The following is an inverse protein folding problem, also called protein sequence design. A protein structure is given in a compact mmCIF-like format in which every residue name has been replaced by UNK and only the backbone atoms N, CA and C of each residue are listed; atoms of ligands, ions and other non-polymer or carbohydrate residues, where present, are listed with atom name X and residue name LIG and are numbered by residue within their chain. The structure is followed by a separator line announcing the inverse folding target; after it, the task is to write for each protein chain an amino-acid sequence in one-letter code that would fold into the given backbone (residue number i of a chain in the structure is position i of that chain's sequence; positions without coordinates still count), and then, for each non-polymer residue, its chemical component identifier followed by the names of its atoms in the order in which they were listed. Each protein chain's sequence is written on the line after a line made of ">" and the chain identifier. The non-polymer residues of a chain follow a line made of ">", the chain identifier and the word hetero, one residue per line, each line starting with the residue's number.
data_IF_293618474417
#
_entry.id   IF_293618474417
#
_cell.length_a   1.000
_cell.length_b   1.000
_cell.length_c   1.000
_cell.angle_alpha   90.00
_cell.angle_beta   90.00
_cell.angle_gamma   90.00
#
_symmetry.space_group_name_H-M   'P 1'
#
loop_
_entity.id
_entity.type
_entity.pdbx_description
1 polymer ?
#
# COMPACT_ATOMS: atom_id res chain seq x y z
N UNK A 1 30.84 -20.19 12.38
CA UNK A 1 28.94 -20.12 11.97
C UNK A 1 29.48 -19.21 10.58
N UNK A 2 28.16 -19.56 9.70
CA UNK A 2 27.93 -18.94 8.40
C UNK A 2 27.11 -17.57 9.59
N UNK A 3 27.37 -16.36 9.23
CA UNK A 3 26.53 -15.13 9.80
C UNK A 3 25.54 -15.48 9.46
N UNK A 4 24.75 -15.08 10.08
CA UNK A 4 23.19 -14.75 9.52
C UNK A 4 22.71 -13.45 9.14
N UNK A 5 21.98 -13.81 8.45
CA UNK A 5 21.59 -12.79 7.11
C UNK A 5 20.21 -12.03 7.56
N UNK A 6 20.04 -11.02 6.88
CA UNK A 6 19.50 -10.04 7.58
C UNK A 6 18.06 -10.66 7.13
N UNK A 7 17.55 -11.09 6.30
CA UNK A 7 16.27 -11.85 6.34
C UNK A 7 16.10 -13.17 7.18
N UNK A 8 17.10 -13.93 7.73
CA UNK A 8 17.07 -14.62 9.07
C UNK A 8 16.96 -14.06 9.99
N UNK A 9 17.57 -12.74 10.14
CA UNK A 9 17.30 -12.47 11.42
C UNK A 9 15.52 -11.77 11.31
N UNK A 10 14.55 -11.82 10.27
CA UNK A 10 13.55 -11.10 10.50
C UNK A 10 12.44 -12.03 9.89
N UNK A 11 13.24 -13.55 9.64
CA UNK A 11 12.01 -14.23 9.19
C UNK A 11 10.71 -14.71 10.14
N UNK A 12 11.01 -14.76 11.34
CA UNK A 12 10.12 -14.63 12.76
C UNK A 12 9.29 -14.16 13.15
N UNK A 13 9.83 -12.92 12.55
CA UNK A 13 8.96 -11.80 13.28
C UNK A 13 7.38 -11.43 13.49
N UNK A 14 6.75 -11.25 14.18
CA UNK A 14 5.39 -11.02 13.81
C UNK A 14 4.62 -9.62 13.22
N UNK A 15 6.14 -8.58 12.59
CA UNK A 15 5.56 -7.19 12.48
C UNK A 15 6.10 -7.31 11.18
N UNK A 16 6.28 -6.24 10.44
CA UNK A 16 6.32 -5.88 9.12
C UNK A 16 8.06 -5.20 9.68
N UNK A 17 8.79 -5.35 8.44
CA UNK A 17 9.69 -4.11 8.64
C UNK A 17 9.41 -2.92 7.72
N UNK A 18 10.51 -1.89 8.34
CA UNK A 18 10.38 -0.45 7.38
C UNK A 18 11.61 -0.05 7.29
N UNK A 19 12.31 -0.37 5.58
CA UNK A 19 13.73 0.91 5.53
C UNK A 19 13.32 1.93 5.25
N UNK A 20 14.11 2.39 6.05
CA UNK A 20 14.24 4.33 6.15
C UNK A 20 14.67 4.49 5.14
N UNK A 21 14.13 5.26 4.38
CA UNK A 21 13.60 6.32 3.14
C UNK A 21 15.33 6.58 2.76
N UNK A 22 15.94 7.61 3.29
CA UNK A 22 18.09 8.17 3.12
C UNK A 22 18.42 6.90 2.90
N UNK A 23 18.53 6.07 3.67
CA UNK A 23 18.73 4.73 3.73
C UNK A 23 18.79 4.07 2.50
N UNK A 24 17.59 4.07 1.91
CA UNK A 24 17.69 3.03 0.71
C UNK A 24 17.99 4.01 -0.13
N UNK A 25 17.82 5.17 -0.15
CA UNK A 25 18.06 5.98 -1.50
C UNK A 25 19.50 5.98 -1.33
N UNK A 26 20.22 5.78 0.03
CA UNK A 26 21.70 6.10 -0.61
C UNK A 26 22.51 5.03 -1.15
N UNK A 27 21.99 3.81 -0.47
CA UNK A 27 22.22 2.14 -0.81
C UNK A 27 21.74 2.28 -2.17
N UNK A 28 20.54 2.63 -3.13
CA UNK A 28 20.45 2.42 -4.38
C UNK A 28 21.19 3.26 -5.23
N UNK A 29 21.35 4.88 -5.07
CA UNK A 29 21.89 5.66 -5.72
C UNK A 29 23.32 6.02 -5.72
N UNK A 30 24.11 5.75 -4.54
CA UNK A 30 25.17 6.48 -4.06
C UNK A 30 26.23 5.05 -4.12
N UNK A 31 25.85 3.87 -3.96
CA UNK A 31 26.29 2.49 -3.41
C UNK A 31 26.05 1.58 -5.02
N UNK A 32 24.92 1.01 -5.00
CA UNK A 32 24.73 -0.04 -5.94
C UNK A 32 24.20 -0.42 -7.26
N UNK A 33 23.26 1.24 -7.57
CA UNK A 33 22.51 1.74 -8.65
C UNK A 33 23.03 3.17 -9.28
N UNK A 34 24.50 3.07 -9.25
CA UNK A 34 24.86 4.40 -9.73
C UNK A 34 24.55 4.53 -10.84
N UNK A 35 23.86 5.66 -11.50
CA UNK A 35 23.81 6.21 -12.84
C UNK A 35 24.36 5.99 -14.06
N UNK A 36 25.81 6.06 -13.78
CA UNK A 36 26.39 5.54 -14.75
C UNK A 36 26.79 4.57 -15.30
N UNK A 37 26.69 3.58 -14.42
CA UNK A 37 27.28 2.10 -14.47
C UNK A 37 26.74 1.26 -13.91
N UNK A 38 25.84 1.05 -12.95
CA UNK A 38 24.79 0.47 -12.32
C UNK A 38 25.83 -0.65 -11.42
N UNK A 39 27.13 0.04 -11.00
CA UNK A 39 28.30 -0.79 -10.08
C UNK A 39 28.67 -1.68 -10.50
N UNK A 40 29.58 -2.48 -10.21
CA UNK A 40 30.26 -3.56 -10.37
C UNK A 40 29.38 -5.22 -10.27
N UNK A 41 29.90 -5.83 -11.19
CA UNK A 41 28.85 -7.15 -11.42
C UNK A 41 28.88 -8.32 -10.51
N UNK A 42 30.45 -8.02 -10.01
CA UNK A 42 31.00 -9.86 -9.10
C UNK A 42 30.10 -9.59 -7.90
N UNK A 43 30.20 -10.88 -7.30
CA UNK A 43 29.82 -11.37 -6.61
C UNK A 43 29.75 -10.62 -5.06
N UNK A 44 30.99 -10.53 -5.00
CA UNK A 44 31.43 -9.91 -3.83
C UNK A 44 31.10 -8.36 -3.56
N UNK A 45 30.84 -7.81 -4.52
CA UNK A 45 30.09 -6.20 -4.58
C UNK A 45 28.41 -6.60 -3.95
N UNK A 46 27.74 -7.19 -4.69
CA UNK A 46 26.30 -8.08 -4.87
C UNK A 46 25.56 -8.88 -3.91
N UNK A 47 26.94 -9.32 -3.07
CA UNK A 47 26.28 -10.13 -1.93
C UNK A 47 25.68 -9.55 -1.17
N UNK A 48 26.31 -8.64 -0.05
CA UNK A 48 26.12 -7.57 0.67
C UNK A 48 24.78 -6.53 0.34
N UNK A 49 24.51 -6.40 -0.69
CA UNK A 49 23.10 -5.90 -1.13
C UNK A 49 21.73 -6.68 -0.91
N UNK A 50 22.36 -7.68 -0.86
CA UNK A 50 20.95 -8.42 -0.30
C UNK A 50 20.13 -8.12 1.25
N UNK A 51 21.13 -7.80 1.69
CA UNK A 51 21.44 -7.59 3.97
C UNK A 51 20.26 -5.97 3.78
N UNK A 52 20.52 -5.34 2.71
CA UNK A 52 19.70 -3.95 2.70
C UNK A 52 18.55 -4.23 2.21
N UNK A 53 17.53 -5.07 1.97
CA UNK A 53 16.42 -5.66 2.01
C UNK A 53 15.59 -4.11 1.62
N UNK A 54 16.14 -3.39 0.57
CA UNK A 54 15.70 -1.94 -0.09
C UNK A 54 14.40 -2.25 -1.05
N UNK A 55 13.55 -1.74 -1.06
CA UNK A 55 12.39 -2.48 -1.94
C UNK A 55 12.35 -3.66 -2.80
N UNK A 56 11.67 -4.25 -3.03
CA UNK A 56 11.29 -5.53 -3.13
C UNK A 56 12.13 -6.74 -3.30
N UNK A 57 13.52 -6.68 -2.40
CA UNK A 57 14.28 -7.65 -2.37
C UNK A 57 14.18 -8.59 -0.99
N UNK A 58 13.53 -8.09 0.20
CA UNK A 58 12.74 -9.05 1.14
C UNK A 58 11.65 -9.87 0.36
N UNK A 59 11.00 -9.79 -0.66
CA UNK A 59 10.08 -10.82 -1.62
C UNK A 59 10.83 -12.49 -1.45
N UNK A 60 12.16 -12.52 -1.51
CA UNK A 60 12.73 -13.88 -1.75
C UNK A 60 13.22 -14.71 -0.36
N UNK A 61 12.39 -13.75 0.73
CA UNK A 61 12.42 -14.45 2.43
C UNK A 61 11.07 -14.22 2.32
N UNK A 62 10.23 -14.06 1.84
CA UNK A 62 8.57 -13.41 2.44
C UNK A 62 8.25 -12.43 3.32
N UNK A 63 9.30 -11.80 3.27
CA UNK A 63 9.60 -10.88 4.76
C UNK A 63 8.18 -9.59 4.44
N UNK A 64 7.03 -9.18 5.20
CA UNK A 64 6.32 -8.40 4.42
C UNK A 64 7.16 -6.79 5.14
N UNK A 65 6.62 -5.97 4.28
CA UNK A 65 7.33 -4.46 4.66
C UNK A 65 6.23 -3.69 4.59
N UNK A 66 6.20 -2.76 5.98
CA UNK A 66 5.52 -1.60 6.22
C UNK A 66 6.08 -0.17 5.07
N UNK A 67 7.14 -0.38 4.03
CA UNK A 67 6.98 0.89 3.17
C UNK A 67 6.13 0.65 2.39
N UNK A 68 5.49 1.96 1.68
CA UNK A 68 4.56 1.53 0.64
C UNK A 68 5.91 1.50 -1.28
N UNK A 69 5.46 0.55 -1.90
CA UNK A 69 6.48 1.23 -3.39
C UNK A 69 5.01 1.02 -4.27
N UNK A 70 4.02 1.97 -3.89
CA UNK A 70 2.95 1.76 -5.32
C UNK A 70 3.72 2.93 -6.00
N UNK A 71 3.64 2.60 -7.34
CA UNK A 71 4.22 3.57 -8.55
C UNK A 71 3.60 5.16 -8.24
N UNK A 72 2.23 5.26 -7.87
CA UNK A 72 1.79 6.21 -7.40
C UNK A 72 1.65 6.71 -5.93
N UNK A 73 2.96 7.39 -5.11
CA UNK A 73 2.44 7.50 -3.66
C UNK A 73 1.61 9.01 -3.56
N UNK A 74 0.78 8.80 -2.75
CA UNK A 74 -0.45 9.49 -2.34
C UNK A 74 -0.19 10.47 -1.33
N UNK A 75 -0.19 11.55 -1.28
CA UNK A 75 0.70 13.18 -0.40
C UNK A 75 0.10 12.95 1.33
N UNK A 76 -0.33 11.72 1.64
CA UNK A 76 -0.65 12.01 2.61
C UNK A 76 0.42 11.12 3.35
N UNK A 77 0.45 9.78 2.48
CA UNK A 77 1.73 8.68 2.66
C UNK A 77 3.16 9.54 2.59
N UNK A 78 3.31 10.73 2.01
CA UNK A 78 4.45 11.45 2.02
C UNK A 78 4.81 11.44 3.06
N UNK A 79 3.59 12.72 3.56
CA UNK A 79 3.69 13.56 4.43
C UNK A 79 3.67 12.30 6.62
N UNK A 80 3.70 11.28 6.07
CA UNK A 80 3.99 10.53 6.84
C UNK A 80 5.02 10.05 7.26
N UNK A 81 6.12 9.81 5.98
CA UNK A 81 7.44 9.62 5.83
C UNK A 81 8.26 10.72 6.13
N UNK A 82 7.98 11.62 5.74
CA UNK A 82 8.71 13.17 6.29
C UNK A 82 8.33 13.33 7.94
N UNK A 83 7.53 13.14 8.12
CA UNK A 83 7.49 13.38 9.53
C UNK A 83 8.32 11.86 10.22
N UNK A 84 8.22 10.68 9.87
CA UNK A 84 9.09 9.47 10.29
C UNK A 84 10.53 9.84 10.44
N UNK A 85 11.10 11.24 9.34
CA UNK A 85 12.24 11.24 9.15
C UNK A 85 12.89 12.32 10.02
N UNK A 86 12.15 13.14 10.08
CA UNK A 86 12.08 14.54 11.05
C UNK A 86 12.05 14.74 12.24
N UNK A 87 11.18 13.64 13.35
CA UNK A 87 11.10 13.51 14.19
C UNK A 87 11.81 13.08 15.27
N UNK A 88 11.85 13.17 16.45
CA UNK A 88 12.32 12.73 17.84
C UNK A 88 12.63 11.09 17.79
N UNK A 89 13.55 10.44 18.44
CA UNK A 89 13.44 9.05 18.27
C UNK A 89 12.41 8.39 19.23
N UNK A 90 11.59 9.66 19.89
CA UNK A 90 10.16 8.68 20.69
C UNK A 90 8.46 8.88 19.51
N UNK A 91 8.62 10.23 19.18
CA UNK A 91 7.73 10.44 18.12
C UNK A 91 7.93 9.36 16.73
N UNK A 92 8.74 9.26 16.40
CA UNK A 92 9.45 8.12 15.22
C UNK A 92 8.90 6.59 15.80
N UNK A 93 9.22 6.38 16.94
CA UNK A 93 8.91 4.71 17.41
C UNK A 93 7.17 4.77 17.13
N UNK A 94 6.37 6.00 17.60
CA UNK A 94 5.50 5.63 17.96
C UNK A 94 4.55 5.92 16.21
N UNK A 95 5.36 6.36 15.16
CA UNK A 95 4.75 6.73 13.60
C UNK A 95 5.06 5.23 13.15
N UNK A 96 6.28 4.77 13.29
CA UNK A 96 6.44 3.25 13.04
C UNK A 96 5.45 2.26 13.52
N UNK A 97 5.24 2.67 15.01
CA UNK A 97 4.26 1.67 15.72
C UNK A 97 3.11 1.32 14.80
N UNK A 98 2.20 2.56 14.93
CA UNK A 98 1.31 2.41 13.52
C UNK A 98 1.40 1.74 12.35
N UNK A 99 2.41 1.97 12.14
CA UNK A 99 2.74 1.45 10.57
C UNK A 99 2.69 -0.15 10.75
N UNK A 100 2.03 -0.69 12.10
CA UNK A 100 2.69 -1.72 12.16
C UNK A 100 4.30 -2.71 12.01
N UNK A 101 5.16 -1.61 11.75
CA UNK A 101 6.68 -1.68 11.69
C UNK A 101 6.83 -2.07 13.08
N UNK A 102 7.96 -3.46 12.99
CA UNK A 102 8.35 -4.10 14.13
C UNK A 102 9.83 -3.65 13.91
N UNK A 103 10.03 -3.65 12.80
CA UNK A 103 11.86 -3.09 12.70
C UNK A 103 12.05 -2.20 12.04
N UNK A 104 13.07 -1.14 12.02
CA UNK A 104 13.45 -0.62 11.41
C UNK A 104 15.25 -0.95 10.90
N UNK A 105 15.46 -0.77 9.45
CA UNK A 105 16.53 -0.98 9.27
C UNK A 105 17.29 0.49 8.46
N UNK A 106 18.11 1.08 9.14
CA UNK A 106 18.73 1.82 8.60
C UNK A 106 19.91 1.74 8.55
N UNK A 107 21.02 2.97 8.64
CA UNK A 107 22.23 3.12 8.61
C UNK A 107 22.73 4.42 9.77
N UNK A 108 21.98 5.03 10.62
CA UNK A 108 21.66 6.42 11.61
C UNK A 108 21.00 5.07 12.84
N UNK A 109 21.47 4.20 13.21
CA UNK A 109 20.70 3.94 14.36
C UNK A 109 20.58 4.55 15.93
N UNK A 110 19.21 4.17 16.15
CA UNK A 110 18.71 5.10 17.41
C UNK A 110 19.11 4.76 18.52
N UNK A 111 20.31 5.02 19.36
CA UNK A 111 20.97 4.30 20.20
C UNK A 111 20.16 4.16 21.55
N UNK A 112 18.80 4.22 21.29
CA UNK A 112 18.08 3.59 22.84
C UNK A 112 17.76 2.35 22.09
N UNK A 113 17.13 1.83 20.99
CA UNK A 113 16.45 1.01 20.17
C UNK A 113 17.01 -0.21 20.45
N UNK A 114 17.20 -1.18 20.92
CA UNK A 114 17.53 -2.86 20.84
C UNK A 114 18.20 -3.34 19.32
N UNK A 115 19.57 -3.26 19.13
CA UNK A 115 20.15 -3.94 18.11
C UNK A 115 19.92 -5.59 17.52
N UNK A 116 18.86 -5.87 16.59
CA UNK A 116 19.00 -7.20 16.08
C UNK A 116 20.00 -7.55 15.46
N UNK A 117 20.30 -6.41 14.41
CA UNK A 117 21.50 -7.41 13.57
C UNK A 117 22.34 -5.90 12.92
N UNK A 118 23.77 -6.06 13.00
CA UNK A 118 24.52 -5.48 12.08
C UNK A 118 25.45 -6.01 11.42
N UNK A 119 25.13 -5.47 9.99
CA UNK A 119 26.36 -5.93 9.21
C UNK A 119 26.86 -4.44 8.44
N UNK A 120 27.63 -4.87 6.96
CA UNK A 120 28.34 -3.95 6.54
C UNK A 120 27.70 -2.47 6.30
N UNK A 121 26.24 -3.19 5.19
CA UNK A 121 25.35 -2.15 4.95
C UNK A 121 24.31 -1.85 5.95
N UNK A 122 24.06 -2.22 7.09
CA UNK A 122 22.86 -1.87 7.36
C UNK A 122 23.03 -1.79 8.84
N UNK A 123 22.06 -1.53 9.88
CA UNK A 123 21.85 -1.82 11.22
C UNK A 123 19.84 -1.92 11.00
N UNK A 124 19.65 -3.16 11.78
CA UNK A 124 18.18 -3.70 12.27
C UNK A 124 18.06 -3.74 13.31
N UNK A 125 17.25 -2.57 13.61
CA UNK A 125 16.78 -2.52 15.55
C UNK A 125 15.47 -2.93 15.39
N UNK A 126 15.51 -3.08 16.74
CA UNK A 126 13.42 -3.37 17.17
C UNK A 126 13.05 -2.18 17.47
N UNK A 127 11.57 -2.24 16.60
CA UNK A 127 10.76 -0.70 17.01
C UNK A 127 10.07 -0.86 18.33
N UNK A 128 10.36 0.08 18.87
CA UNK A 128 9.25 -0.19 20.65
C UNK A 128 7.82 0.06 20.26
N UNK A 129 7.11 -1.34 21.13
CA UNK A 129 5.77 -1.18 21.50
C UNK A 129 4.83 -1.51 19.39
N UNK A 130 5.59 -1.85 18.69
CA UNK A 130 4.81 -1.80 17.39
C UNK A 130 3.26 -2.48 17.66
N UNK A 131 1.83 -1.91 16.40
CA UNK A 131 0.96 -2.38 16.92
C UNK A 131 0.91 -3.32 15.87
N UNK A 132 -0.74 -4.24 16.08
CA UNK A 132 -1.16 -5.44 14.80
C UNK A 132 -1.07 -4.44 13.40
N UNK A 133 -1.47 -4.95 12.36
CA UNK A 133 -1.97 -4.55 10.68
C UNK A 133 -3.62 -3.86 11.09
N UNK A 134 -4.05 -4.98 11.69
CA UNK A 134 -5.57 -4.53 11.92
C UNK A 134 -6.21 -4.64 13.35
N UNK A 135 -6.45 -3.58 13.80
CA UNK A 135 -6.86 -3.69 15.03
C UNK A 135 -8.27 -2.58 15.78
N UNK A 136 -8.73 -3.06 16.76
CA UNK A 136 -10.11 -2.02 16.93
C UNK A 136 -9.78 -0.92 18.26
N UNK A 137 -10.16 0.57 18.09
CA UNK A 137 -10.15 1.36 19.35
C UNK A 137 -11.43 2.02 19.09
N UNK A 138 -12.08 1.81 20.19
CA UNK A 138 -13.51 2.69 21.07
C UNK A 138 -13.20 4.33 20.84
N UNK A 139 -12.37 4.71 21.23
CA UNK A 139 -11.87 6.53 21.25
C UNK A 139 -11.12 6.72 19.95
N UNK A 140 -12.01 7.59 19.25
CA UNK A 140 -11.59 8.62 18.02
C UNK A 140 -11.46 9.89 18.08
N UNK A 141 -10.81 10.59 17.70
CA UNK A 141 -10.27 11.80 17.65
C UNK A 141 -10.61 12.62 16.17
N UNK A 142 -11.44 13.41 16.36
CA UNK A 142 -11.68 13.67 14.70
C UNK A 142 -11.41 14.89 14.17
N UNK A 143 -10.56 15.00 13.53
CA UNK A 143 -10.11 15.82 12.73
C UNK A 143 -10.55 16.55 10.99
N UNK A 144 -10.60 17.39 10.70
CA UNK A 144 -11.13 18.15 9.41
C UNK A 144 -10.13 17.74 8.12
N UNK A 145 -9.09 18.11 8.47
CA UNK A 145 -8.61 17.76 7.34
C UNK A 145 -6.22 16.91 7.88
N UNK A 146 -5.87 16.67 6.93
CA UNK A 146 -4.55 16.21 6.78
C UNK A 146 -3.72 17.20 7.91
N UNK A 147 -3.90 18.49 7.60
CA UNK A 147 -3.24 19.55 8.50
C UNK A 147 -3.37 18.96 10.49
N UNK A 148 -4.73 18.81 10.71
CA UNK A 148 -5.09 18.48 11.99
C UNK A 148 -4.59 17.19 11.95
N UNK A 149 -4.68 16.09 11.20
CA UNK A 149 -4.15 14.59 11.51
C UNK A 149 -2.73 14.59 11.66
N UNK A 150 -2.18 15.47 10.98
CA UNK A 150 -0.14 15.66 11.52
C UNK A 150 -0.20 16.64 12.69
N UNK A 151 -1.14 17.41 12.94
CA UNK A 151 -0.93 18.03 14.52
C UNK A 151 -1.69 17.03 15.74
N UNK A 152 -2.86 16.13 15.37
CA UNK A 152 -2.99 15.18 16.56
C UNK A 152 -1.89 13.96 16.30
N UNK A 153 -1.58 13.55 15.64
CA UNK A 153 -0.76 12.37 15.18
C UNK A 153 1.12 12.47 16.04
N UNK A 154 1.53 13.85 15.77
CA UNK A 154 2.73 14.47 16.38
C UNK A 154 2.84 14.78 17.83
N UNK A 155 1.65 15.13 18.60
CA UNK A 155 1.36 15.42 19.56
C UNK A 155 1.73 14.73 21.12
N UNK A 156 2.32 15.34 21.79
CA UNK A 156 2.82 14.51 23.21
C UNK A 156 1.81 13.74 23.84
N UNK A 157 0.79 13.53 23.84
CA UNK A 157 -0.28 13.29 24.48
C UNK A 157 -0.97 11.82 23.59
N UNK A 158 -0.46 12.02 22.20
CA UNK A 158 -0.95 10.77 21.01
C UNK A 158 -0.44 9.01 21.45
N UNK A 159 -1.25 8.52 21.42
CA UNK A 159 -1.06 7.00 21.96
C UNK A 159 -1.79 6.22 20.59
N UNK A 160 -1.21 5.89 19.78
CA UNK A 160 -1.59 5.05 18.91
C UNK A 160 -2.46 3.50 19.01
N UNK A 161 -2.10 3.16 20.49
CA UNK A 161 -2.70 1.49 20.77
C UNK A 161 -3.79 1.98 22.03
N UNK A 162 -4.59 3.35 21.83
CA UNK A 162 -5.26 3.86 22.73
C UNK A 162 -6.32 4.90 22.18
N UNK A 163 -5.82 5.59 20.62
CA UNK A 163 -6.91 6.33 20.00
C UNK A 163 -6.45 6.38 18.34
N UNK A 164 -7.49 6.18 17.99
CA UNK A 164 -7.69 6.57 16.17
C UNK A 164 -7.56 8.55 15.84
N UNK A 165 -7.06 8.36 14.84
CA UNK A 165 -7.45 10.05 14.16
C UNK A 165 -8.14 9.35 13.03
N UNK A 166 -9.48 10.18 13.36
CA UNK A 166 -10.47 10.19 12.04
C UNK A 166 -10.04 11.58 11.28
N UNK A 167 -9.95 11.09 9.80
CA UNK A 167 -10.31 12.74 9.02
C UNK A 167 -11.71 12.62 8.66
N UNK A 168 -12.67 13.45 8.81
CA UNK A 168 -13.63 14.09 8.81
C UNK A 168 -14.43 13.80 6.87
N UNK A 169 -14.90 13.12 6.35
CA UNK A 169 -15.07 13.09 5.28
C UNK A 169 -16.78 13.90 4.95
N UNK A 170 -17.21 13.60 5.64
CA UNK A 170 -19.07 13.99 5.92
C UNK A 170 -19.11 14.35 7.06
N UNK A 171 -20.10 15.32 7.74
CA UNK A 171 -20.97 15.70 9.42
C UNK A 171 -21.52 14.04 9.96
N UNK A 172 -21.02 13.62 9.86
CA UNK A 172 -21.50 11.69 10.77
C UNK A 172 -21.41 12.21 12.26
N UNK A 173 -22.46 11.70 12.39
CA UNK A 173 -22.30 11.67 14.08
C UNK A 173 -21.24 10.47 14.57
N UNK A 174 -20.55 10.40 15.46
CA UNK A 174 -19.17 9.25 16.09
C UNK A 174 -19.89 8.31 16.91
N UNK A 175 -19.83 7.18 16.44
CA UNK A 175 -19.52 6.07 16.79
C UNK A 175 -18.39 5.87 18.23
N UNK A 176 -18.99 6.13 19.06
CA UNK A 176 -17.92 5.91 20.53
C UNK A 176 -18.72 6.34 21.77
N UNK A 177 -17.94 5.65 22.69
CA UNK A 177 -18.79 5.69 24.27
C UNK A 177 -17.78 6.63 24.58
N UNK A 178 -18.19 7.66 25.70
CA UNK A 178 -18.13 8.85 26.46
C UNK A 178 -16.93 7.81 27.73
N UNK A 179 -17.20 6.53 27.84
CA UNK A 179 -16.41 5.82 28.71
C UNK A 179 -14.59 5.76 28.22
N UNK A 180 -13.99 5.57 29.80
CA UNK A 180 -12.54 5.31 29.35
C UNK A 180 -11.62 4.59 27.97
N UNK A 181 -10.76 4.79 27.74
CA UNK A 181 -10.16 3.77 26.40
C UNK A 181 -10.02 3.08 26.44
N UNK A 182 -11.23 1.94 26.05
CA UNK A 182 -10.33 0.97 26.13
C UNK A 182 -8.92 0.43 25.01
N UNK A 183 -8.45 -0.53 26.04
CA UNK A 183 -7.31 -1.34 25.42
C UNK A 183 -7.40 -1.93 24.09
N UNK A 184 -6.12 -0.91 22.55
CA UNK A 184 -6.54 -2.15 21.49
C UNK A 184 -6.94 -3.22 21.47
N UNK A 185 -8.16 -3.67 20.45
CA UNK A 185 -8.21 -5.30 20.24
C UNK A 185 -7.57 -5.37 18.96
N UNK A 186 -6.79 -6.35 18.67
CA UNK A 186 -6.51 -6.89 17.32
C UNK A 186 -7.27 -7.59 17.06
N UNK A 187 -7.47 -6.76 15.86
CA UNK A 187 -8.42 -7.63 14.88
C UNK A 187 -7.25 -9.05 13.87
N UNK A 188 -8.35 -9.75 13.18
CA UNK A 188 -7.79 -10.91 12.41
C UNK A 188 -7.67 -10.68 11.02
N UNK A 189 -6.89 -10.52 10.44
CA UNK A 189 -7.12 -10.54 8.57
C UNK A 189 -7.01 -12.22 8.31
N UNK A 190 -8.31 -12.62 8.02
CA UNK A 190 -8.44 -14.14 7.37
C UNK A 190 -8.04 -14.27 5.97
N UNK A 191 -8.42 -13.44 5.43
CA UNK A 191 -7.98 -13.57 4.03
C UNK A 191 -7.67 -12.73 3.18
N UNK A 192 -6.16 -13.12 2.80
CA UNK A 192 -5.54 -11.45 1.59
C UNK A 192 -5.23 -11.87 0.23
N UNK A 193 -5.30 -11.07 -0.61
CA UNK A 193 -4.84 -11.19 -2.11
C UNK A 193 -5.16 -9.63 -2.16
N UNK A 194 -4.14 -9.73 -3.82
CA UNK A 194 -3.69 -7.67 -4.16
C UNK A 194 -5.08 -7.29 -4.38
N UNK A 195 -6.27 -7.34 -3.97
CA UNK A 195 -7.23 -6.35 -4.31
C UNK A 195 -8.81 -7.22 -3.04
N UNK A 196 -8.66 -7.79 -2.39
CA UNK A 196 -9.37 -8.16 -1.43
C UNK A 196 -8.66 -8.04 0.26
N UNK A 197 -9.15 -7.60 0.80
CA UNK A 197 -8.65 -8.00 2.54
C UNK A 197 -9.83 -8.48 3.55
N UNK A 198 -9.96 -9.64 3.67
CA UNK A 198 -10.94 -9.70 5.27
C UNK A 198 -10.67 -9.77 6.23
N UNK A 199 -11.38 -8.90 7.36
CA UNK A 199 -11.04 -8.93 8.43
C UNK A 199 -12.18 -9.22 9.32
N UNK A 200 -11.81 -10.10 10.58
CA UNK A 200 -12.93 -10.51 11.77
C UNK A 200 -12.27 -10.35 12.81
N UNK A 201 -13.54 -9.53 13.78
CA UNK A 201 -13.24 -9.00 14.71
C UNK A 201 -14.43 -9.20 16.18
N UNK A 202 -13.92 -9.42 17.22
CA UNK A 202 -15.15 -9.02 18.13
C UNK A 202 -15.23 -7.37 19.12
N UNK A 203 -16.10 -6.73 18.68
CA UNK A 203 -15.83 -5.61 19.02
C UNK A 203 -16.15 -5.53 20.37
N UNK A 204 -15.69 -5.20 21.42
CA UNK A 204 -15.85 -4.82 22.51
C UNK A 204 -16.70 -3.49 22.94
N UNK A 205 -16.97 -2.51 22.07
CA UNK A 205 -17.88 -1.66 22.10
C UNK A 205 -18.05 -0.89 20.15
N UNK A 206 -18.58 -0.18 20.85
CA UNK A 206 -18.97 0.86 19.11
C UNK A 206 -17.13 1.24 18.85
N UNK A 207 -17.05 1.79 17.18
CA UNK A 207 -15.68 2.13 17.37
C UNK A 207 -14.81 2.26 15.92
N UNK A 208 -14.25 1.95 15.73
CA UNK A 208 -12.98 1.56 14.50
C UNK A 208 -12.22 0.46 14.05
N UNK A 209 -12.32 -0.26 13.66
CA UNK A 209 -11.42 -1.13 13.09
C UNK A 209 -10.32 -0.25 11.96
N UNK A 210 -9.00 0.08 12.60
CA UNK A 210 -7.77 0.37 11.35
C UNK A 210 -7.04 -0.65 10.89
N UNK A 211 -6.72 -0.81 9.60
CA UNK A 211 -5.89 -1.45 8.94
C UNK A 211 -5.03 -0.46 8.20
N UNK A 212 -3.83 -1.05 8.89
CA UNK A 212 -2.52 0.07 8.66
C UNK A 212 -2.09 -0.53 7.11
N UNK A 213 -2.61 0.00 6.21
CA UNK A 213 -2.28 -0.05 4.62
C UNK A 213 -3.10 1.59 4.36
N UNK A 214 -1.99 1.86 3.59
CA UNK A 214 -2.64 3.55 2.57
C UNK A 214 -3.63 3.56 2.23
N UNK A 215 -4.30 4.66 2.56
CA UNK A 215 -6.18 4.69 2.07
C UNK A 215 -5.67 5.43 0.80
N UNK A 216 -5.88 4.44 -0.40
CA UNK A 216 -6.04 4.64 -1.90
C UNK A 216 -7.34 4.77 -2.53
N UNK A 217 -7.29 5.76 -3.11
CA UNK A 217 -8.47 5.98 -3.91
C UNK A 217 -9.29 4.10 -4.89
N UNK A 218 -10.39 4.20 -4.40
CA UNK A 218 -10.92 2.90 -5.29
C UNK A 218 -11.38 1.98 -3.96
N UNK A 219 -10.69 1.69 -3.35
CA UNK A 219 -11.23 0.50 -2.21
C UNK A 219 -12.57 1.18 -1.84
N UNK A 220 -13.50 -0.35 -1.69
CA UNK A 220 -14.86 -0.38 -1.37
C UNK A 220 -14.81 -1.31 -0.02
N UNK A 221 -15.64 -0.86 1.13
CA UNK A 221 -15.41 -1.54 2.29
C UNK A 221 -17.08 -1.66 2.29
N UNK A 222 -17.15 -3.70 3.36
CA UNK A 222 -18.75 -3.80 3.97
C UNK A 222 -18.23 -4.31 4.96
N UNK A 223 -19.30 -4.32 5.86
CA UNK A 223 -19.44 -4.72 6.91
C UNK A 223 -20.85 -5.91 7.33
N UNK A 224 -20.46 -6.68 7.56
CA UNK A 224 -21.43 -7.89 7.70
C UNK A 224 -22.29 -8.12 5.92
N UNK A 225 -21.29 -7.49 4.72
CA UNK A 225 -22.08 -7.77 3.92
C UNK A 225 -22.78 -5.92 3.24
N UNK A 226 -23.16 -5.60 4.41
CA UNK A 226 -23.99 -4.01 4.10
C UNK A 226 -22.28 -2.62 3.63
N UNK A 227 -22.59 -2.01 2.76
CA UNK A 227 -21.47 -1.00 2.14
C UNK A 227 -21.30 -0.02 3.34
N UNK A 228 -20.42 0.35 3.85
CA UNK A 228 -19.73 1.38 4.59
C UNK A 228 -18.94 2.45 4.22
N UNK A 229 -18.84 3.45 4.64
CA UNK A 229 -17.47 4.49 3.85
C UNK A 229 -16.04 3.86 4.96
N UNK A 230 -15.06 3.94 4.04
CA UNK A 230 -13.75 4.43 4.38
C UNK A 230 -13.34 5.41 5.05
N UNK A 231 -12.44 5.62 5.97
CA UNK A 231 -12.36 6.45 6.74
C UNK A 231 -11.02 6.60 6.34
N UNK A 232 -10.11 7.83 6.25
CA UNK A 232 -8.91 7.98 6.53
C UNK A 232 -8.56 8.23 7.94
N UNK A 233 -7.31 7.36 8.45
CA UNK A 233 -7.36 6.88 9.90
C UNK A 233 -5.78 7.75 10.12
N UNK A 234 -5.37 7.70 10.89
CA UNK A 234 -3.86 7.95 12.03
C UNK A 234 -3.03 8.87 10.46
N UNK A 235 -3.39 10.05 9.36
CA UNK A 235 -3.21 10.53 8.43
C UNK A 235 -3.27 9.50 7.20
N UNK A 236 -2.49 8.33 7.24
CA UNK A 236 -2.25 7.62 5.96
C UNK A 236 -2.74 6.47 5.48
N UNK A 237 -3.53 5.60 6.89
CA UNK A 237 -4.77 4.59 6.97
C UNK A 237 -5.56 4.42 6.28
N UNK A 238 -6.06 3.20 6.65
CA UNK A 238 -8.06 2.89 6.18
C UNK A 238 -8.63 2.74 7.94
N UNK A 239 -9.43 3.32 7.91
CA UNK A 239 -10.78 2.68 8.90
C UNK A 239 -12.27 2.19 8.62
N UNK A 240 -12.35 1.27 9.58
CA UNK A 240 -14.26 0.94 8.94
C UNK A 240 -14.70 1.36 10.27
N UNK A 241 -16.14 2.37 10.32
CA UNK A 241 -16.92 2.18 12.20
C UNK A 241 -17.73 0.80 12.00
N UNK A 242 -17.37 0.09 13.48
CA UNK A 242 -18.24 -1.26 13.68
C UNK A 242 -19.13 -0.71 15.03
N UNK A 243 -20.08 -1.38 14.79
CA UNK A 243 -21.04 -1.66 16.67
C UNK A 243 -20.19 -2.48 17.30
N UNK A 244 -20.72 -2.77 18.74
CA UNK A 244 -19.89 -3.90 19.71
C UNK A 244 -20.45 -5.08 19.04
N UNK A 245 -19.48 -6.11 18.94
CA UNK A 245 -20.24 -7.45 18.67
C UNK A 245 -19.20 -8.01 17.67
N UNK A 246 -19.46 -9.45 17.20
CA UNK A 246 -18.67 -9.64 15.77
C UNK A 246 -19.12 -9.41 14.58
N UNK A 247 -18.20 -8.91 13.80
CA UNK A 247 -18.17 -8.42 12.45
C UNK A 247 -17.43 -9.19 11.19
N UNK A 248 -17.58 -8.94 10.60
CA UNK A 248 -16.79 -9.46 8.85
C UNK A 248 -16.44 -8.45 8.43
N UNK A 249 -15.32 -7.81 8.14
CA UNK A 249 -15.20 -6.43 7.45
C UNK A 249 -14.80 -7.23 6.03
N UNK A 250 -15.07 -7.01 5.02
CA UNK A 250 -14.37 -6.78 3.39
C UNK A 250 -14.10 -5.61 3.21
N UNK A 251 -12.89 -5.83 2.62
CA UNK A 251 -12.43 -4.95 1.82
C UNK A 251 -11.74 -4.90 0.66
N UNK A 252 -12.41 -4.07 -0.82
CA UNK A 252 -12.52 -4.52 -2.54
C UNK A 252 -11.85 -3.33 -3.19
N UNK A 253 -10.58 -3.34 -3.84
CA UNK A 253 -10.06 -2.75 -4.54
C UNK A 253 -10.96 -2.15 -6.10
N UNK A 254 -11.62 -1.73 -6.40
CA UNK A 254 -12.11 -0.92 -7.14
C UNK A 254 -12.31 -0.14 -7.99
N UNK A 255 -10.88 0.24 -8.97
CA UNK A 255 -10.51 1.59 -9.35
C UNK A 255 -11.13 2.09 -10.47
N UNK A 256 -11.49 3.63 -10.47
CA UNK A 256 -12.22 3.76 -11.91
C UNK A 256 -11.62 4.17 -12.62
N UNK A 257 -10.06 4.05 -12.83
CA UNK A 257 -9.20 3.87 -13.87
C UNK A 257 -9.52 2.46 -14.72
N UNK A 258 -9.77 1.74 -13.96
CA UNK A 258 -9.72 0.18 -14.50
C UNK A 258 -11.09 0.40 -15.60
N UNK A 259 -12.22 1.05 -15.17
CA UNK A 259 -13.39 0.91 -15.66
C UNK A 259 -13.12 2.02 -16.89
N UNK A 260 -13.00 2.83 -16.77
CA UNK A 260 -12.51 4.24 -18.37
C UNK A 260 -11.32 3.02 -18.69
N UNK A 261 -10.52 2.44 -18.29
CA UNK A 261 -9.63 2.15 -19.53
C UNK A 261 -10.22 1.08 -20.04
N UNK A 262 -11.26 -0.29 -19.83
CA UNK A 262 -11.79 -1.03 -20.44
C UNK A 262 -12.75 -0.16 -20.92
N UNK A 263 -13.61 0.89 -21.12
CA UNK A 263 -14.68 1.64 -21.81
C UNK A 263 -13.85 2.39 -23.02
N UNK A 264 -12.49 2.73 -23.29
CA UNK A 264 -11.77 3.03 -23.89
C UNK A 264 -11.48 1.96 -25.06
N UNK A 265 -10.69 1.05 -23.94
CA UNK A 265 -10.56 0.39 -25.10
C UNK A 265 -11.75 -0.56 -26.04
N UNK A 266 -12.74 -0.76 -25.55
CA UNK A 266 -14.10 -1.42 -26.00
C UNK A 266 -13.89 -0.53 -27.52
N UNK A 267 -14.38 1.00 -27.08
CA UNK A 267 -14.85 1.74 -28.16
C UNK A 267 -13.48 1.85 -29.57
N UNK A 268 -12.50 1.80 -29.08
CA UNK A 268 -11.34 1.94 -29.57
C UNK A 268 -11.54 0.53 -31.08
N UNK A 269 -11.59 -0.92 -30.12
CA UNK A 269 -11.81 -1.81 -30.76
C UNK A 269 -13.21 -1.87 -31.91
N UNK A 270 -14.16 -1.23 -31.53
CA UNK A 270 -15.42 -1.09 -31.95
C UNK A 270 -15.22 -0.44 -33.23
N UNK A 271 -14.42 0.93 -33.39
CA UNK A 271 -14.09 1.42 -34.38
C UNK A 271 -12.81 1.06 -35.40
N UNK A 272 -11.81 0.67 -34.83
CA UNK A 272 -11.02 -0.30 -35.76
C UNK A 272 -11.63 -1.59 -36.81
N UNK A 273 -12.92 -1.71 -35.65
CA UNK A 273 -13.51 -3.34 -36.24
C UNK A 273 -14.48 -2.73 -37.48
N UNK A 274 -15.20 -1.57 -37.37
CA UNK A 274 -15.95 -0.77 -38.54
C UNK A 274 -15.09 -0.36 -39.74
N UNK A 275 -13.73 0.40 -39.34
CA UNK A 275 -12.68 0.41 -40.45
C UNK A 275 -12.67 -0.57 -40.71
N UNK A 276 -12.17 -1.78 -40.33
CA UNK A 276 -11.60 -2.93 -41.46
C UNK A 276 -12.87 -3.70 -42.12
N UNK A 277 -14.31 -3.71 -41.85
CA UNK A 277 -14.81 -3.66 -42.25
C UNK A 277 -15.30 -3.16 -43.86
N UNK A 278 -15.39 -2.02 -43.65
CA UNK A 278 -15.49 -1.11 -44.69
C UNK A 278 -14.52 -1.04 -45.61
N UNK A 279 -13.34 -1.33 -45.23
CA UNK A 279 -11.81 -1.39 -45.93
C UNK A 279 -12.03 -2.62 -46.95
N UNK A 280 -12.82 -4.17 -46.20
CA UNK A 280 -13.09 -5.23 -46.52
C UNK A 280 -14.37 -5.33 -48.09
N UNK A 281 -15.22 -4.45 -47.73
CA UNK A 281 -16.21 -4.47 -48.42
C UNK A 281 -15.69 -3.47 -49.53
N UNK A 282 -14.95 -2.37 -49.59
CA UNK A 282 -14.39 -1.71 -50.65
C UNK A 282 -13.74 -2.75 -51.83
N UNK A 283 -12.68 -3.24 -50.74
CA UNK A 283 -12.10 -4.39 -51.62
C UNK A 283 -12.66 -5.14 -52.40
N UNK A 284 -13.98 -5.90 -51.80
CA UNK A 284 -14.48 -6.87 -52.56
C UNK A 284 -15.52 -6.46 -53.91
N UNK A 285 -15.81 -5.24 -53.34
CA UNK A 285 -16.40 -4.46 -54.66
C UNK A 285 -15.22 -3.94 -56.14
N UNK A 286 -14.55 -3.98 -55.72
CA UNK A 286 -13.15 -3.30 -56.52
C UNK A 286 -12.42 -5.20 -57.29
N UNK A 287 -12.77 -6.17 -56.77
CA UNK A 287 -12.46 -6.89 -57.36
C UNK A 287 -13.82 -7.83 -58.57
N UNK A 288 -15.07 -7.61 -57.79
CA UNK A 288 -16.04 -7.99 -58.87
C UNK A 288 -16.08 -7.10 -60.23
N UNK A 289 -15.72 -5.72 -60.16
CA UNK A 289 -15.85 -4.99 -61.75
C UNK A 289 -14.56 -5.25 -62.49
N UNK A 290 -13.98 -6.13 -61.73
CA UNK A 290 -12.48 -6.40 -62.99
C UNK A 290 -12.80 -7.69 -63.13
N UNK A 291 -14.03 -8.61 -62.94
CA UNK A 291 -14.56 -9.66 -63.75
C UNK A 291 -15.31 -9.54 -64.62
N UNK A 292 -16.09 -8.81 -64.15
CA UNK A 292 -17.62 -7.95 -64.84
C UNK A 292 -16.78 -7.48 -66.38
N UNK A 293 -15.66 -6.35 -66.44
CA UNK A 293 -14.87 -6.31 -67.50
C UNK A 293 -14.03 -6.92 -68.46
N UNK A 294 -13.94 -8.09 -68.22
CA UNK A 294 -13.15 -9.01 -68.89
C UNK A 294 -14.22 -10.10 -69.34
N UNK A 295 -15.04 -10.33 -68.94
CA UNK A 295 -16.36 -11.09 -69.59
C UNK A 295 -17.07 -9.94 -70.77
N UNK A 296 -17.44 -8.94 -70.31
CA UNK A 296 -17.57 -7.94 -71.59
C UNK A 296 -16.52 -7.69 -72.75
N UNK A 297 -15.67 -7.59 -72.41
CA UNK A 297 -14.59 -7.28 -73.41
C UNK A 297 -14.54 -8.78 -74.22
N UNK A 298 -14.70 -9.80 -74.21
CA UNK A 298 -14.43 -11.46 -75.00
C UNK A 298 -15.78 -11.59 -75.44
N UNK A 299 -16.77 -10.47 -75.62
CA UNK A 299 -17.92 -10.14 -76.24
C UNK A 299 -18.12 -9.49 -77.44
N UNK A 300 -16.65 -8.25 -77.62
CA UNK A 300 -16.78 -7.87 -78.62
C UNK A 300 -15.82 -8.04 -79.26
N UNK A 301 -15.27 -9.59 -79.44
CA UNK A 301 -14.10 -9.69 -80.32
C UNK A 301 -14.53 -11.40 -80.66
N UNK A 302 -16.00 -11.08 -81.15
CA UNK A 302 -16.72 -12.25 -82.00
C UNK A 302 -17.72 -11.69 -82.68
#
# INVERSE_FOLDING_TARGET
>A
STPITSAEALKDQPYRYFVDEQFSYQVKFDHYFQFKTFGPTDLVHLQPFKETLVPNLGVYAHLPSANNNDPLVVGHWQTLIDLIDKHLPQEQARLLAMMNAGTIINNNPVPTWPTILESEVAVIQAVPKPLPRAYFLSHAVYVDDDRGAVAEITSPGFDPGREVVIIKLEDITVPGSESAPEQMVPARIVAESAGRIRIEIDAPAEGFVVLTDTFYPGWRAAVDGQPVPIWPANLAFRAVAVQAGFHTIDMDYHPLTFTFGLWTSIVACFIIGVAMIRLARHSNNRTSHSNSKSIINNWKNL
#
